data_IF_945241545021
#
_entry.id   IF_945241545021
#
_cell.length_a   1.000
_cell.length_b   1.000
_cell.length_c   1.000
_cell.angle_alpha   90.00
_cell.angle_beta   90.00
_cell.angle_gamma   90.00
#
_symmetry.space_group_name_H-M   'P 1'
#
loop_
_entity.id
_entity.type
_entity.pdbx_description
1 polymer ?
#
# COMPACT_ATOMS: atom_id res chain seq x y z
N UNK A 1 5.20 -8.82 2.88
CA UNK A 1 6.55 -8.33 2.32
C UNK A 1 6.20 -6.89 2.77
N UNK A 2 7.90 -6.50 3.00
CA UNK A 2 7.82 -4.86 3.03
C UNK A 2 8.51 -4.35 1.31
N UNK A 3 7.87 -3.60 1.07
CA UNK A 3 7.92 -2.70 -0.58
C UNK A 3 8.81 -1.40 -0.12
N UNK A 4 9.79 -0.91 -0.99
CA UNK A 4 10.40 -0.04 -1.02
C UNK A 4 10.01 1.00 -2.35
N UNK A 5 9.67 2.25 -2.34
CA UNK A 5 9.22 3.15 -3.54
C UNK A 5 10.42 4.06 -3.38
N UNK A 6 10.86 4.31 -4.39
CA UNK A 6 11.75 5.27 -4.54
C UNK A 6 11.72 5.92 -5.98
N UNK A 7 11.90 7.02 -5.87
CA UNK A 7 11.66 8.39 -6.72
C UNK A 7 13.28 8.46 -7.21
N UNK A 8 13.56 8.63 -8.63
CA UNK A 8 15.37 8.62 -9.05
C UNK A 8 14.99 9.29 -10.32
N UNK A 9 16.03 10.02 -10.29
CA UNK A 9 17.01 10.76 -11.64
C UNK A 9 15.78 11.52 -12.54
N UNK A 10 14.66 12.45 -11.49
CA UNK A 10 13.58 13.44 -11.32
C UNK A 10 14.83 14.53 -11.34
N UNK A 11 14.54 15.24 -12.34
CA UNK A 11 14.90 16.78 -12.65
C UNK A 11 14.19 18.03 -13.11
N UNK A 12 13.98 19.03 -12.02
CA UNK A 12 12.93 20.09 -12.66
C UNK A 12 14.26 21.32 -12.44
N UNK A 13 14.12 22.67 -13.23
CA UNK A 13 14.65 23.54 -12.93
C UNK A 13 13.98 24.66 -11.51
N UNK A 14 13.14 24.86 -11.08
CA UNK A 14 12.21 24.94 -10.21
C UNK A 14 11.76 24.00 -9.10
N UNK A 15 13.01 23.78 -8.57
CA UNK A 15 13.32 23.24 -6.90
C UNK A 15 11.97 23.56 -5.88
N UNK A 16 11.44 23.28 -4.92
CA UNK A 16 11.79 21.90 -4.64
C UNK A 16 10.45 21.01 -5.65
N UNK A 17 11.06 19.86 -5.99
CA UNK A 17 10.40 18.64 -6.35
C UNK A 17 9.34 17.97 -5.17
N UNK A 18 8.12 17.60 -5.39
CA UNK A 18 7.44 17.13 -4.45
C UNK A 18 6.58 15.34 -5.05
N UNK A 19 7.15 14.22 -4.56
CA UNK A 19 6.40 12.56 -4.63
C UNK A 19 5.39 12.86 -4.04
N UNK A 20 4.05 12.12 -4.77
CA UNK A 20 3.29 11.07 -4.22
C UNK A 20 3.64 9.66 -4.72
N UNK A 21 3.34 8.86 -3.81
CA UNK A 21 3.57 7.26 -4.03
C UNK A 21 1.82 7.01 -3.73
N UNK A 22 1.88 5.69 -4.35
CA UNK A 22 0.49 5.44 -4.58
C UNK A 22 0.29 3.57 -5.38
N UNK A 23 -0.87 3.44 -5.01
CA UNK A 23 -1.26 1.99 -5.89
C UNK A 23 -2.58 1.69 -6.64
N UNK A 24 -3.02 1.34 -7.65
CA UNK A 24 -4.28 1.55 -8.16
C UNK A 24 -5.05 0.26 -7.21
N UNK A 25 -6.33 0.56 -6.76
CA UNK A 25 -6.97 -0.48 -6.16
C UNK A 25 -7.61 -0.91 -7.43
N UNK A 26 -7.84 -2.41 -7.37
CA UNK A 26 -8.38 -3.45 -8.44
C UNK A 26 -9.84 -3.71 -8.89
N UNK A 27 -10.40 -3.04 -7.41
CA UNK A 27 -12.02 -2.81 -7.57
C UNK A 27 -12.37 -1.57 -8.08
N UNK A 28 -11.94 -0.03 -7.40
CA UNK A 28 -12.13 1.14 -7.72
C UNK A 28 -11.60 1.83 -9.04
N UNK A 29 -10.64 1.17 -9.00
CA UNK A 29 -9.66 2.05 -10.23
C UNK A 29 -8.92 3.61 -9.74
N UNK A 30 -9.41 3.23 -8.65
CA UNK A 30 -8.66 4.92 -7.78
C UNK A 30 -7.67 4.48 -7.68
N UNK A 31 -6.59 5.49 -7.46
CA UNK A 31 -5.27 5.88 -7.01
C UNK A 31 -5.32 5.80 -5.01
N UNK A 32 -4.96 4.67 -5.05
CA UNK A 32 -4.53 4.79 -3.75
C UNK A 32 -3.32 5.38 -2.90
N UNK A 33 -3.43 6.24 -2.37
CA UNK A 33 -2.36 7.05 -1.87
C UNK A 33 -1.35 6.85 -0.64
N UNK A 34 0.11 6.35 -0.72
CA UNK A 34 0.77 5.76 0.44
C UNK A 34 1.41 7.12 0.96
N UNK A 35 1.77 7.80 0.29
CA UNK A 35 2.56 8.76 0.45
C UNK A 35 2.16 10.03 -0.19
N UNK A 36 1.68 11.23 0.45
CA UNK A 36 0.97 12.58 -0.59
C UNK A 36 1.96 13.35 -0.36
N UNK A 37 2.05 14.57 -1.27
CA UNK A 37 3.24 14.78 -1.92
C UNK A 37 4.18 15.58 -0.84
N UNK A 38 4.85 15.21 -0.85
CA UNK A 38 6.56 14.98 0.20
C UNK A 38 7.60 15.15 -1.05
N UNK A 39 8.30 16.24 -0.10
CA UNK A 39 10.18 16.19 -0.91
C UNK A 39 10.87 14.91 -0.55
N UNK A 40 10.35 13.68 0.20
CA UNK A 40 10.99 13.37 0.51
C UNK A 40 10.59 11.77 -0.72
N UNK A 41 11.72 11.43 -1.66
CA UNK A 41 12.17 10.74 -2.62
C UNK A 41 12.10 8.90 -2.49
N UNK A 42 11.51 8.94 -1.20
CA UNK A 42 11.43 7.69 -0.72
C UNK A 42 10.74 7.21 -0.18
N UNK A 43 9.91 5.92 0.30
CA UNK A 43 8.85 5.59 1.24
C UNK A 43 8.97 3.60 1.18
N UNK A 44 8.75 3.54 2.51
CA UNK A 44 8.48 1.83 2.78
C UNK A 44 6.90 1.42 2.83
N UNK A 45 6.54 0.54 2.37
CA UNK A 45 4.89 0.20 2.91
C UNK A 45 5.02 -1.33 2.55
N UNK A 46 3.80 -1.59 3.49
CA UNK A 46 3.20 -3.02 3.13
C UNK A 46 2.35 -2.77 1.99
N UNK A 47 1.98 -3.64 1.21
CA UNK A 47 0.97 -3.62 -0.10
C UNK A 47 0.02 -4.92 0.16
N UNK A 48 -0.98 -4.90 -0.23
CA UNK A 48 -2.47 -5.67 -0.36
C UNK A 48 -1.83 -6.37 -1.92
N UNK A 49 -2.13 -8.11 -1.58
CA UNK A 49 -1.88 -8.88 -2.18
C UNK A 49 -3.06 -8.72 -3.35
N UNK A 50 -2.14 -8.72 -4.73
CA UNK A 50 -3.09 -8.73 -6.20
C UNK A 50 -4.36 -9.48 -5.74
N UNK A 51 -5.08 -9.49 -7.21
CA UNK A 51 -6.07 -10.65 -7.43
C UNK A 51 -5.57 -11.61 -8.18
N UNK A 52 -6.14 -13.01 -7.82
CA UNK A 52 -5.33 -14.25 -8.20
C UNK A 52 -5.08 -14.07 -9.62
N UNK A 53 -6.73 -13.65 -10.34
CA UNK A 53 -7.18 -13.40 -11.85
C UNK A 53 -6.43 -12.72 -12.66
N UNK A 54 -5.80 -11.88 -11.55
CA UNK A 54 -4.20 -10.74 -12.36
C UNK A 54 -3.10 -11.22 -12.13
N UNK A 55 -2.52 -12.73 -11.61
CA UNK A 55 -1.30 -13.60 -11.35
C UNK A 55 -1.10 -12.66 -10.58
N UNK A 56 -1.69 -12.01 -9.14
CA UNK A 56 -1.07 -11.18 -8.13
C UNK A 56 -0.56 -9.62 -8.09
N UNK A 57 -0.65 -9.12 -9.18
CA UNK A 57 -0.13 -8.17 -10.11
C UNK A 57 -0.59 -6.52 -9.03
N UNK A 58 0.18 -6.16 -8.63
CA UNK A 58 -0.29 -4.54 -7.88
C UNK A 58 0.46 -3.77 -9.00
N UNK A 59 -0.14 -2.35 -9.52
CA UNK A 59 0.39 -1.31 -10.09
C UNK A 59 0.55 -0.17 -9.25
N UNK A 60 1.40 -0.47 -8.64
CA UNK A 60 2.25 0.98 -8.36
C UNK A 60 2.21 2.36 -8.54
N UNK A 61 1.73 3.32 -8.31
CA UNK A 61 1.82 4.53 -9.17
C UNK A 61 3.16 5.62 -8.52
N UNK A 62 3.69 6.72 -9.36
CA UNK A 62 4.55 7.73 -8.48
C UNK A 62 3.88 8.70 -9.47
N UNK A 63 3.58 10.05 -8.59
CA UNK A 63 3.31 11.36 -9.63
C UNK A 63 4.30 12.20 -8.68
N UNK A 64 5.33 12.85 -9.58
CA UNK A 64 6.30 13.77 -9.33
C UNK A 64 5.82 15.36 -9.92
N UNK A 65 5.51 16.08 -9.19
CA UNK A 65 4.82 17.54 -9.41
C UNK A 65 5.65 18.74 -9.03
N UNK A 66 6.11 19.29 -9.76
CA UNK A 66 6.95 20.79 -9.81
C UNK A 66 6.37 21.91 -8.79
N UNK A 67 7.07 23.06 -8.60
CA UNK A 67 6.70 24.37 -7.77
C UNK A 67 5.27 24.31 -8.58
N UNK A 68 5.17 24.77 -9.72
CA UNK A 68 4.30 25.20 -10.03
C UNK A 68 2.67 24.16 -10.14
N UNK A 69 3.33 23.00 -9.08
CA UNK A 69 1.63 21.92 -9.65
C UNK A 69 1.45 21.18 -10.64
N UNK A 70 2.46 21.17 -11.61
CA UNK A 70 2.04 20.17 -13.02
C UNK A 70 3.21 18.86 -12.27
N UNK A 71 2.44 18.21 -13.08
CA UNK A 71 3.19 16.34 -12.69
C UNK A 71 3.09 15.76 -13.84
N UNK A 72 4.11 14.54 -13.74
CA UNK A 72 4.58 13.51 -14.43
C UNK A 72 4.01 12.42 -13.86
N UNK A 73 3.18 11.39 -14.06
CA UNK A 73 3.10 9.96 -13.43
C UNK A 73 3.79 9.19 -14.29
N UNK A 74 4.59 7.70 -13.62
CA UNK A 74 5.02 6.61 -13.83
C UNK A 74 4.20 5.85 -12.96
N UNK A 75 4.00 4.61 -13.27
CA UNK A 75 3.70 2.75 -13.02
C UNK A 75 4.40 1.73 -13.41
N UNK A 76 4.63 1.38 -12.66
CA UNK A 76 5.37 0.40 -12.29
C UNK A 76 4.70 -1.13 -11.76
N UNK A 77 4.56 -2.43 -12.30
CA UNK A 77 3.80 -3.58 -11.82
C UNK A 77 4.64 -4.67 -10.67
N UNK A 78 4.35 -4.88 -9.53
CA UNK A 78 4.65 -5.55 -8.93
C UNK A 78 4.06 -6.92 -8.28
N UNK A 79 4.77 -8.08 -7.99
CA UNK A 79 3.20 -8.90 -7.83
C UNK A 79 3.88 -9.23 -6.49
N UNK A 80 2.40 -9.13 -6.02
CA UNK A 80 2.10 -9.86 -4.53
C UNK A 80 1.67 -10.36 -4.25
N UNK A 81 2.15 -11.49 -3.78
CA UNK A 81 1.38 -13.30 -3.35
C UNK A 81 0.57 -13.16 -2.29
N UNK A 82 -0.69 -13.56 -2.28
CA UNK A 82 -1.68 -14.08 -1.23
C UNK A 82 -0.96 -14.93 0.07
N UNK A 83 -0.86 -14.80 1.00
CA UNK A 83 -0.74 -16.01 2.05
C UNK A 83 -1.93 -17.20 1.54
N UNK A 84 -1.47 -18.08 1.57
CA UNK A 84 -2.73 -19.12 1.63
C UNK A 84 -3.71 -19.28 2.97
N UNK A 85 -4.87 -19.53 2.79
CA UNK A 85 -5.88 -19.81 3.29
C UNK A 85 -5.55 -20.41 4.94
N UNK A 86 -4.88 -21.39 4.88
CA UNK A 86 -4.76 -21.99 6.54
C UNK A 86 -3.81 -21.14 7.21
N UNK A 87 -2.80 -20.35 6.33
CA UNK A 87 -1.87 -19.38 6.93
C UNK A 87 -2.75 -18.23 7.62
N UNK A 88 -3.54 -17.62 6.71
CA UNK A 88 -4.20 -16.48 6.93
C UNK A 88 -5.18 -17.40 8.21
N UNK A 89 -5.97 -18.35 8.34
CA UNK A 89 -6.80 -19.17 9.05
C UNK A 89 -6.02 -18.66 10.58
N UNK A 90 -4.40 -19.84 10.41
CA UNK A 90 -3.38 -19.52 11.83
C UNK A 90 -3.22 -18.24 12.09
N UNK A 91 -2.60 -17.11 11.62
CA UNK A 91 -2.63 -15.80 11.72
C UNK A 91 -3.82 -15.45 12.49
N UNK A 92 -4.76 -15.60 11.64
CA UNK A 92 -6.12 -15.06 12.49
C UNK A 92 -6.50 -15.89 14.01
N UNK A 93 -6.62 -16.92 13.65
CA UNK A 93 -5.97 -17.31 15.43
C UNK A 93 -5.36 -16.98 16.00
N UNK A 94 -4.10 -16.81 15.95
CA UNK A 94 -2.98 -16.79 16.65
C UNK A 94 -3.51 -14.87 17.08
N UNK A 95 -3.84 -14.07 16.40
CA UNK A 95 -4.78 -12.72 16.94
C UNK A 95 -5.68 -12.65 18.00
N UNK A 96 -6.38 -13.95 17.61
CA UNK A 96 -7.82 -13.97 18.47
C UNK A 96 -7.11 -14.99 20.21
N UNK A 97 -6.23 -15.40 19.56
CA UNK A 97 -5.73 -16.18 20.88
C UNK A 97 -4.71 -15.73 21.65
N UNK A 98 -3.54 -14.91 20.87
CA UNK A 98 -2.66 -13.36 21.69
C UNK A 98 -3.13 -12.81 22.48
N UNK A 99 -4.90 -12.08 22.71
CA UNK A 99 -5.19 -11.37 23.58
C UNK A 99 -6.21 -11.24 24.87
N UNK A 100 -6.00 -11.71 25.61
CA UNK A 100 -6.64 -13.02 26.56
C UNK A 100 -7.31 -11.75 28.00
N UNK A 101 -7.41 -10.66 27.88
CA UNK A 101 -7.49 -9.95 28.85
C UNK A 101 -8.20 -8.65 29.19
N UNK A 102 -8.93 -7.92 27.60
CA UNK A 102 -9.73 -7.22 27.41
C UNK A 102 -10.87 -6.94 26.65
N UNK A 103 -12.26 -6.90 27.40
CA UNK A 103 -13.31 -7.01 26.03
C UNK A 103 -13.10 -5.81 24.96
N UNK A 104 -12.22 -4.90 25.44
CA UNK A 104 -12.11 -3.90 23.98
C UNK A 104 -11.00 -4.27 22.98
N UNK A 105 -10.06 -4.70 23.53
CA UNK A 105 -9.22 -5.54 23.07
C UNK A 105 -10.06 -6.64 22.09
N UNK A 106 -11.48 -7.42 22.12
CA UNK A 106 -12.25 -8.20 21.62
C UNK A 106 -12.57 -7.34 20.24
N UNK A 107 -13.42 -6.27 20.83
CA UNK A 107 -14.21 -5.65 20.01
C UNK A 107 -13.34 -4.74 19.01
N UNK A 108 -11.98 -4.64 19.54
CA UNK A 108 -11.13 -4.11 18.09
C UNK A 108 -10.67 -5.55 17.04
N UNK A 109 -10.66 -6.31 17.77
CA UNK A 109 -10.24 -7.71 16.40
C UNK A 109 -11.42 -7.78 15.64
N UNK A 110 -12.78 -7.93 16.34
CA UNK A 110 -14.01 -7.85 15.61
C UNK A 110 -14.03 -6.79 14.49
N UNK A 111 -13.85 -5.78 14.71
CA UNK A 111 -13.45 -4.37 13.58
C UNK A 111 -12.92 -5.01 12.64
N UNK A 112 -11.51 -5.72 13.43
CA UNK A 112 -10.11 -6.00 11.86
C UNK A 112 -10.39 -7.13 11.42
N UNK A 113 -11.64 -8.30 11.81
CA UNK A 113 -11.91 -9.29 11.42
C UNK A 113 -13.05 -8.87 10.31
N UNK A 114 -13.86 -7.98 10.66
CA UNK A 114 -15.25 -7.85 9.89
C UNK A 114 -14.58 -7.01 8.53
N UNK A 115 -13.47 -6.58 8.58
CA UNK A 115 -13.03 -5.49 7.50
C UNK A 115 -11.76 -6.06 6.56
N UNK A 116 -11.92 -7.38 6.96
CA UNK A 116 -10.60 -8.43 6.20
C UNK A 116 -11.87 -9.49 5.18
N UNK A 117 -12.83 -9.74 6.14
CA UNK A 117 -13.56 -10.53 5.19
C UNK A 117 -14.54 -10.12 4.03
#
# INVERSE_FOLDING_TARGET
TMFAFSAQQWTDADLPLTYQFGFMSETSLSNLVIVSKSEIAFSSTTLPSGLESMAFQRNCTLDVFDNMNAFASEMRNVTVESVGADEKDRRLLELILGNTGSVDSTKNILSVVSTAL
#
